data_IF_181523235889
#
_entry.id   IF_181523235889
#
_cell.length_a   1.000
_cell.length_b   1.000
_cell.length_c   1.000
_cell.angle_alpha   90.00
_cell.angle_beta   90.00
_cell.angle_gamma   90.00
#
_symmetry.space_group_name_H-M   'P 1'
#
loop_
_entity.id
_entity.type
_entity.pdbx_description
1 polymer ?
#
# COMPACT_ATOMS: atom_id res chain seq x y z
N UNK A 1 -4.23 19.77 36.91
CA UNK A 1 -3.67 18.32 36.29
C UNK A 1 -4.11 18.09 34.55
N UNK A 2 -3.49 18.08 33.81
CA UNK A 2 -3.68 18.11 32.36
C UNK A 2 -3.80 16.26 32.31
N UNK A 3 -5.59 16.38 31.35
CA UNK A 3 -5.90 15.33 31.36
C UNK A 3 -5.25 14.21 29.97
N UNK A 4 -4.26 13.44 29.57
CA UNK A 4 -3.65 12.97 29.15
C UNK A 4 -4.63 12.34 28.09
N UNK A 5 -5.61 12.64 27.77
CA UNK A 5 -6.52 11.97 26.99
C UNK A 5 -5.65 10.80 25.75
N UNK A 6 -5.87 9.93 26.19
CA UNK A 6 -5.12 8.74 25.26
C UNK A 6 -5.71 8.92 24.15
N UNK A 7 -5.24 9.30 23.45
CA UNK A 7 -6.07 9.20 21.47
C UNK A 7 -6.01 7.51 22.03
N UNK A 8 -7.24 6.57 21.52
CA UNK A 8 -7.17 5.63 21.45
C UNK A 8 -6.66 4.95 20.27
N UNK A 9 -5.33 4.50 20.47
CA UNK A 9 -4.55 3.76 19.56
C UNK A 9 -5.45 3.17 18.49
N UNK A 10 -6.04 3.89 17.38
CA UNK A 10 -6.92 2.72 16.82
C UNK A 10 -6.33 1.78 15.80
N UNK A 11 -5.21 0.75 17.06
CA UNK A 11 -5.10 -0.65 16.11
C UNK A 11 -5.92 -1.33 15.31
N UNK A 12 -5.92 -0.91 14.20
CA UNK A 12 -6.58 -1.69 13.57
C UNK A 12 -6.46 -3.79 13.78
N UNK A 13 -7.13 -3.69 13.44
CA UNK A 13 -7.10 -5.43 13.70
C UNK A 13 -6.96 -6.42 12.62
N UNK A 14 -5.56 -6.57 12.03
CA UNK A 14 -5.06 -7.14 10.73
C UNK A 14 -5.10 -8.33 10.12
N UNK A 15 -5.22 -9.41 11.64
CA UNK A 15 -6.03 -10.57 11.22
C UNK A 15 -7.36 -10.54 11.16
N UNK A 16 -8.07 -9.44 11.03
CA UNK A 16 -9.75 -9.83 10.73
C UNK A 16 -9.83 -9.08 8.98
N UNK A 17 -8.74 -8.43 8.46
CA UNK A 17 -8.82 -8.17 7.03
C UNK A 17 -8.67 -9.22 6.25
N UNK A 18 -10.18 -9.08 4.92
CA UNK A 18 -9.74 -10.31 4.03
C UNK A 18 -8.72 -9.90 3.35
N UNK A 19 -8.05 -10.90 2.69
CA UNK A 19 -7.05 -11.01 1.65
C UNK A 19 -7.48 -10.16 0.37
N UNK A 20 -6.69 -9.20 0.00
CA UNK A 20 -6.81 -8.19 -1.02
C UNK A 20 -7.72 -8.87 -2.35
N UNK A 21 -7.39 -10.19 -2.74
CA UNK A 21 -8.15 -11.06 -3.64
C UNK A 21 -8.75 -12.43 -3.29
N UNK A 22 -9.43 -13.12 -4.03
CA UNK A 22 -10.10 -14.51 -3.16
C UNK A 22 -8.59 -15.53 -3.24
N UNK A 23 -8.33 -15.63 -4.49
CA UNK A 23 -6.85 -15.93 -4.66
C UNK A 23 -5.56 -15.84 -4.48
N UNK A 24 -5.51 -14.33 -3.79
CA UNK A 24 -4.40 -14.22 -2.93
C UNK A 24 -3.85 -15.29 -2.04
N UNK A 25 -2.41 -15.61 -1.88
CA UNK A 25 -1.53 -16.50 -1.08
C UNK A 25 -0.63 -15.58 -0.23
N UNK A 26 -1.03 -15.54 0.90
CA UNK A 26 -0.22 -14.17 2.02
C UNK A 26 -0.76 -13.86 3.26
N UNK A 27 -0.87 -12.55 3.32
CA UNK A 27 -0.86 -12.09 5.36
C UNK A 27 -0.50 -10.62 5.03
N UNK A 28 -1.61 -9.94 5.70
CA UNK A 28 -1.09 -8.71 6.39
C UNK A 28 -0.32 -8.74 7.50
N UNK A 29 0.40 -7.47 7.20
CA UNK A 29 1.62 -7.07 7.96
C UNK A 29 1.21 -5.40 8.59
N UNK A 30 1.82 -5.18 9.37
CA UNK A 30 1.67 -3.81 10.02
C UNK A 30 3.20 -3.24 8.93
N UNK A 31 2.10 -1.63 8.37
CA UNK A 31 3.51 -0.76 7.31
C UNK A 31 4.78 -0.96 7.68
N UNK A 32 5.09 -0.96 9.25
CA UNK A 32 6.29 -1.03 9.82
C UNK A 32 7.39 -2.36 9.44
N UNK A 33 6.38 -3.74 9.67
CA UNK A 33 6.88 -4.23 9.68
C UNK A 33 6.82 -4.98 8.37
N UNK A 34 6.59 -4.71 7.41
CA UNK A 34 6.48 -5.10 5.51
C UNK A 34 7.86 -4.64 5.44
N UNK A 35 8.69 -5.35 4.48
CA UNK A 35 10.71 -5.49 4.06
C UNK A 35 10.40 -4.98 3.01
N UNK A 36 9.01 -5.10 1.29
CA UNK A 36 9.34 -4.80 0.43
C UNK A 36 9.21 -2.95 0.82
N UNK A 37 9.00 -2.68 -0.60
CA UNK A 37 8.90 -1.63 -1.46
C UNK A 37 6.93 -1.32 -1.37
N UNK A 38 6.66 -2.10 -2.11
CA UNK A 38 4.72 -1.88 -2.80
C UNK A 38 4.28 -3.22 -2.69
N UNK A 39 2.64 -3.06 -2.37
CA UNK A 39 1.78 -4.36 -2.46
C UNK A 39 0.62 -3.82 -2.45
N UNK A 40 -0.30 -4.42 -2.62
CA UNK A 40 -1.62 -4.60 -2.11
C UNK A 40 -1.19 -3.17 -0.29
N UNK A 41 -2.26 -2.39 -0.03
CA UNK A 41 -2.11 -1.52 1.37
C UNK A 41 -3.54 -1.61 1.79
N UNK A 42 -3.57 -1.58 2.95
CA UNK A 42 -5.33 -0.52 3.25
C UNK A 42 -4.97 0.43 4.15
N UNK A 43 -5.75 1.46 3.89
CA UNK A 43 -5.56 3.02 4.49
C UNK A 43 -6.82 2.97 5.44
N UNK A 44 -6.58 3.88 6.72
CA UNK A 44 -7.57 4.37 6.99
C UNK A 44 -7.46 6.12 7.25
N UNK A 45 -8.76 7.04 7.13
CA UNK A 45 -8.45 8.41 7.41
C UNK A 45 -9.12 8.34 8.70
N UNK A 46 -8.20 9.06 9.55
CA UNK A 46 -8.42 9.71 10.72
C UNK A 46 -9.34 10.74 10.54
N UNK A 47 -10.07 11.87 9.57
CA UNK A 47 -11.01 12.79 9.71
C UNK A 47 -12.43 11.85 9.76
N UNK A 48 -12.52 11.10 8.25
CA UNK A 48 -13.79 10.86 7.87
C UNK A 48 -14.17 9.09 8.54
N UNK A 49 -13.03 8.37 9.13
CA UNK A 49 -13.42 6.59 9.42
C UNK A 49 -13.12 5.67 7.89
N UNK A 50 -13.08 6.43 7.10
CA UNK A 50 -13.20 5.65 5.51
C UNK A 50 -12.12 4.85 5.63
N UNK A 51 -12.09 3.87 5.26
CA UNK A 51 -11.05 2.64 4.61
C UNK A 51 -11.29 2.53 3.19
N UNK A 52 -10.15 1.92 2.98
CA UNK A 52 -9.85 1.89 1.23
C UNK A 52 -8.42 0.87 0.92
N UNK A 53 -8.90 0.21 0.04
CA UNK A 53 -7.67 -0.53 -0.27
C UNK A 53 -6.69 0.22 -1.47
N UNK A 54 -5.80 -0.59 -1.47
CA UNK A 54 -4.79 0.08 -2.82
C UNK A 54 -4.25 -0.80 -3.68
N UNK A 55 -3.97 -1.46 -4.71
CA UNK A 55 -2.82 -2.23 -5.48
C UNK A 55 -1.80 -1.74 -5.00
N UNK A 56 -1.00 -0.40 -5.34
CA UNK A 56 -0.14 0.09 -5.49
C UNK A 56 -0.09 0.96 -4.23
N UNK A 57 -0.65 0.51 -3.01
CA UNK A 57 0.51 1.07 -1.90
C UNK A 57 1.97 1.18 -1.60
N UNK A 58 2.64 1.98 -1.53
CA UNK A 58 3.69 1.94 -0.95
C UNK A 58 3.76 2.09 0.62
N UNK A 59 4.97 1.89 1.09
CA UNK A 59 5.29 1.86 2.80
C UNK A 59 5.64 3.19 3.00
N UNK A 60 6.57 3.94 2.36
CA UNK A 60 6.89 5.07 2.24
C UNK A 60 5.93 6.43 1.58
N UNK A 61 4.95 5.94 0.97
CA UNK A 61 4.19 7.23 0.28
C UNK A 61 2.92 7.24 0.51
N UNK A 62 2.17 8.07 0.60
CA UNK A 62 0.59 8.46 1.12
C UNK A 62 -0.10 8.63 0.19
N UNK A 63 -1.57 8.19 0.18
CA UNK A 63 -2.54 8.35 -0.68
C UNK A 63 -3.48 9.24 -0.21
N UNK A 64 -4.39 9.81 -0.72
CA UNK A 64 -5.50 10.86 -0.31
C UNK A 64 -6.85 9.82 -0.09
N UNK A 65 -7.52 10.18 0.94
CA UNK A 65 -8.91 9.94 1.14
C UNK A 65 -9.57 10.52 0.10
N UNK A 66 -10.60 9.46 -0.66
CA UNK A 66 -11.68 10.11 -1.95
C UNK A 66 -12.36 11.05 -1.30
N UNK A 67 -12.70 11.06 0.17
CA UNK A 67 -14.38 12.39 0.90
C UNK A 67 -13.54 12.89 1.11
N UNK A 68 -12.48 13.39 1.68
CA UNK A 68 -11.73 14.69 2.41
C UNK A 68 -10.20 15.06 1.77
N UNK A 69 -9.84 14.02 0.58
CA UNK A 69 -8.31 14.48 0.24
C UNK A 69 -7.18 15.04 1.10
N UNK A 70 -7.50 14.45 2.42
CA UNK A 70 -6.26 13.98 3.67
C UNK A 70 -5.25 12.99 3.26
N UNK A 71 -4.21 12.45 2.75
CA UNK A 71 -2.77 11.90 2.54
C UNK A 71 -2.74 11.02 3.96
N UNK A 72 -2.85 9.76 3.14
CA UNK A 72 -2.07 9.02 4.95
C UNK A 72 -1.39 7.76 4.28
N UNK A 73 -0.86 7.52 5.18
CA UNK A 73 0.40 6.17 5.15
C UNK A 73 -0.39 4.37 4.85
N UNK A 74 -0.37 3.70 4.73
CA UNK A 74 -0.66 2.41 4.98
C UNK A 74 -0.83 2.29 6.12
N UNK A 75 -1.72 1.78 6.54
CA UNK A 75 -1.72 0.93 8.03
C UNK A 75 -1.01 -0.39 8.07
N UNK A 76 -1.75 -1.14 6.68
CA UNK A 76 -1.28 -2.10 6.99
C UNK A 76 -0.94 -2.48 5.25
N UNK A 77 0.09 -4.02 5.37
CA UNK A 77 0.52 -4.02 3.75
C UNK A 77 0.50 -5.86 3.76
N UNK A 78 -0.13 -6.22 2.43
CA UNK A 78 -0.27 -7.21 2.21
C UNK A 78 1.32 -8.49 1.93
N UNK A 79 1.91 -9.16 2.47
CA UNK A 79 3.12 -9.71 1.84
C UNK A 79 2.22 -11.32 1.35
N UNK A 80 3.00 -11.52 0.01
CA UNK A 80 2.87 -12.47 -0.52
C UNK A 80 3.51 -13.81 -0.25
N UNK A 81 2.70 -15.35 -0.10
CA UNK A 81 3.35 -16.13 0.07
C UNK A 81 3.58 -17.42 -1.01
N UNK A 82 2.32 -17.22 -1.97
CA UNK A 82 2.81 -17.95 -2.90
C UNK A 82 4.05 -17.98 -3.61
N UNK A 83 4.66 -19.71 -4.14
CA UNK A 83 5.75 -20.19 -4.41
C UNK A 83 6.01 -18.86 -6.00
N UNK A 84 6.96 -17.92 -5.55
CA UNK A 84 7.65 -17.77 -6.84
C UNK A 84 8.98 -18.02 -6.07
N UNK A 85 9.33 -19.37 -7.16
CA UNK A 85 10.53 -19.52 -7.43
C UNK A 85 12.03 -18.10 -7.42
N UNK A 86 12.44 -18.08 -6.05
CA UNK A 86 13.86 -17.10 -6.21
C UNK A 86 14.70 -16.96 -7.14
N UNK A 87 14.11 -16.49 -8.20
CA UNK A 87 15.06 -16.09 -9.37
C UNK A 87 14.21 -14.66 -10.04
N UNK A 88 14.35 -13.56 -9.48
CA UNK A 88 13.85 -12.09 -10.93
C UNK A 88 14.99 -11.09 -10.38
N UNK A 89 16.30 -11.34 -10.47
CA UNK A 89 17.95 -10.38 -10.31
C UNK A 89 17.54 -10.37 -11.85
N UNK A 90 17.32 -9.22 -12.35
CA UNK A 90 18.08 -8.52 -13.54
C UNK A 90 17.97 -9.49 -14.76
N UNK A 91 16.85 -9.31 -15.51
CA UNK A 91 16.98 -9.82 -17.41
C UNK A 91 15.79 -9.08 -18.20
N UNK A 92 15.82 -7.90 -18.68
CA UNK A 92 14.77 -7.20 -19.19
C UNK A 92 14.18 -7.53 -20.65
N UNK A 93 13.29 -7.03 -20.93
CA UNK A 93 12.75 -7.18 -22.52
C UNK A 93 11.74 -6.49 -22.12
N UNK A 94 11.51 -5.28 -23.07
CA UNK A 94 10.49 -4.27 -23.69
C UNK A 94 10.15 -2.88 -22.97
N UNK A 95 11.13 -2.02 -23.93
CA UNK A 95 10.82 -0.53 -24.25
C UNK A 95 9.41 -1.04 -24.91
N UNK A 96 8.14 -0.83 -24.27
CA UNK A 96 7.28 -0.21 -24.59
C UNK A 96 6.73 0.53 -23.79
N UNK A 97 6.86 2.10 -24.45
CA UNK A 97 5.87 3.06 -24.16
C UNK A 97 4.78 2.74 -24.14
N UNK A 98 4.00 2.28 -22.79
CA UNK A 98 2.72 2.65 -22.64
C UNK A 98 2.97 3.18 -20.89
N UNK A 99 1.95 4.79 -21.95
CA UNK A 99 0.87 5.33 -21.18
C UNK A 99 0.64 5.35 -19.63
N UNK A 100 1.14 5.73 -18.95
CA UNK A 100 0.85 6.48 -18.03
C UNK A 100 -0.67 6.38 -17.17
N UNK A 101 -0.96 5.20 -16.63
CA UNK A 101 -2.30 4.62 -16.20
C UNK A 101 -2.59 3.43 -15.98
N UNK A 102 -1.64 3.13 -14.55
CA UNK A 102 -2.21 2.04 -13.85
C UNK A 102 -3.23 1.69 -12.84
N UNK A 103 -3.77 0.79 -12.34
CA UNK A 103 -5.27 0.92 -12.30
C UNK A 103 -5.43 1.58 -10.46
N UNK A 104 -4.84 2.32 -10.15
CA UNK A 104 -5.35 3.24 -8.99
C UNK A 104 -5.46 4.97 -9.11
N UNK A 105 -5.88 5.23 -8.21
CA UNK A 105 -6.43 7.20 -8.54
C UNK A 105 -4.67 7.84 -8.33
N UNK A 106 -4.64 7.95 -9.19
CA UNK A 106 -2.94 8.73 -9.40
C UNK A 106 -2.76 9.85 -9.12
N UNK A 107 -4.25 11.04 -9.07
CA UNK A 107 -4.65 11.98 -8.57
C UNK A 107 -4.34 12.18 -7.01
N UNK A 108 -4.51 10.92 -6.22
CA UNK A 108 -4.30 11.24 -5.12
C UNK A 108 -3.14 10.11 -4.41
N UNK A 109 -2.17 10.11 -5.45
CA UNK A 109 -1.08 9.16 -4.70
C UNK A 109 0.23 9.92 -4.64
N UNK A 110 0.74 10.01 -3.64
CA UNK A 110 2.31 11.02 -3.51
C UNK A 110 3.10 9.87 -4.69
N UNK A 111 2.92 8.83 -4.58
CA UNK A 111 4.44 7.89 -5.24
C UNK A 111 4.27 8.66 -6.84
N UNK A 112 2.90 8.82 -6.87
CA UNK A 112 2.85 9.22 -8.64
C UNK A 112 3.13 10.99 -8.82
N UNK A 113 3.01 11.61 -7.83
CA UNK A 113 3.26 13.09 -7.56
C UNK A 113 4.93 13.38 -7.78
N UNK A 114 5.11 12.09 -6.86
CA UNK A 114 6.72 12.51 -7.10
C UNK A 114 7.73 11.66 -8.22
N UNK A 115 7.15 10.58 -9.22
CA UNK A 115 7.59 10.46 -10.91
C UNK A 115 7.69 8.72 -9.78
N UNK A 116 7.85 8.56 -9.11
CA UNK A 116 8.22 6.95 -8.47
C UNK A 116 7.32 5.82 -8.56
N UNK A 117 5.56 6.29 -8.94
CA UNK A 117 4.90 5.48 -9.24
C UNK A 117 5.03 4.70 -10.75
N UNK A 118 6.23 3.93 -11.06
CA UNK A 118 6.27 3.53 -12.11
C UNK A 118 5.45 1.84 -11.95
N UNK A 119 4.83 1.53 -12.82
CA UNK A 119 4.09 0.42 -13.51
C UNK A 119 5.07 -0.69 -13.41
N UNK A 120 5.48 -1.20 -12.51
CA UNK A 120 6.18 -2.49 -12.65
C UNK A 120 7.92 -1.89 -11.59
N UNK A 121 7.88 -2.78 -10.58
CA UNK A 121 9.03 -2.95 -10.03
C UNK A 121 8.26 -3.34 -8.33
N UNK A 122 8.41 -4.07 -8.05
CA UNK A 122 8.79 -4.86 -6.87
C UNK A 122 10.27 -4.74 -6.36
N UNK A 123 10.63 -4.07 -5.29
CA UNK A 123 12.06 -3.44 -4.89
C UNK A 123 12.44 -4.78 -3.93
N UNK A 124 13.14 -5.41 -3.78
CA UNK A 124 13.50 -6.33 -2.84
C UNK A 124 15.51 -5.86 -2.58
N UNK A 125 15.83 -6.11 -1.58
CA UNK A 125 16.89 -5.46 -0.83
C UNK A 125 17.96 -6.79 -0.83
#
# INVERSE_FOLDING_TARGET
MRHNKLIPKAGIDIDKLDPPLESAEGYWVQRKDFEGRKSFGVFQCAQCSRRWYSAHAFKEYKQGCQRCDRYYLPIAMWVNTGDRDSDDDDNGFGDDEKDDAGPHDSERCEACKAGVCKAGGFAIY
#
